data_IF_785091027509
#
_entry.id   IF_785091027509
#
_cell.length_a   1.000
_cell.length_b   1.000
_cell.length_c   1.000
_cell.angle_alpha   90.00
_cell.angle_beta   90.00
_cell.angle_gamma   90.00
#
_symmetry.space_group_name_H-M   'P 1'
#
loop_
_entity.id
_entity.type
_entity.pdbx_description
1 polymer ?
#
# COMPACT_ATOMS: atom_id res chain seq x y z
N UNK A 1 -5.32 3.17 10.93
CA UNK A 1 -5.09 4.72 10.20
C UNK A 1 -6.40 3.72 9.27
N UNK A 2 -6.19 4.28 7.83
CA UNK A 2 -7.12 3.82 6.89
C UNK A 2 -6.33 3.71 5.97
N UNK A 3 -6.33 3.12 4.83
CA UNK A 3 -5.34 2.35 3.28
C UNK A 3 -6.49 1.82 2.38
N UNK A 4 -5.80 1.24 1.32
CA UNK A 4 -6.11 0.57 0.62
C UNK A 4 -5.00 -0.36 0.30
N UNK A 5 -5.84 -1.57 0.63
CA UNK A 5 -5.35 -3.29 0.26
C UNK A 5 -5.45 -3.70 -0.82
N UNK A 6 -4.59 -4.43 -1.55
CA UNK A 6 -4.88 -5.50 -2.47
C UNK A 6 -4.27 -6.66 -2.12
N UNK A 7 -5.30 -7.47 -1.75
CA UNK A 7 -4.79 -8.85 -1.14
C UNK A 7 -4.39 -10.02 -1.78
N UNK A 8 -4.03 -9.79 -3.23
CA UNK A 8 -4.00 -10.74 -4.10
C UNK A 8 -5.53 -11.25 -5.57
N UNK A 9 -6.42 -10.61 -4.77
CA UNK A 9 -7.80 -11.11 -5.35
C UNK A 9 -8.57 -9.59 -5.24
N UNK A 10 -8.97 -9.00 -4.61
CA UNK A 10 -9.79 -7.65 -4.48
C UNK A 10 -8.47 -6.80 -3.90
N UNK A 11 -9.14 -5.11 -4.58
CA UNK A 11 -8.93 -3.84 -3.82
C UNK A 11 -9.79 -3.56 -2.78
N UNK A 12 -9.58 -3.06 -1.60
CA UNK A 12 -10.21 -2.88 -0.48
C UNK A 12 -9.46 -1.41 0.12
N UNK A 13 -11.06 -0.55 0.64
CA UNK A 13 -10.87 0.22 1.36
C UNK A 13 -10.90 -0.07 2.85
N UNK A 14 -9.70 -0.26 3.68
CA UNK A 14 -9.82 -0.95 5.77
C UNK A 14 -9.46 0.33 6.09
N UNK A 15 -10.06 0.31 7.26
CA UNK A 15 -9.75 0.83 8.35
C UNK A 15 -9.11 -0.01 9.90
N UNK A 16 -8.76 0.59 11.00
CA UNK A 16 -7.82 -0.02 11.77
C UNK A 16 -6.70 -0.22 11.13
N UNK A 17 -6.00 -0.54 10.23
CA UNK A 17 -4.62 -0.95 10.20
C UNK A 17 -3.53 -0.03 10.91
N UNK A 18 -2.55 -0.71 12.06
CA UNK A 18 -1.94 -0.66 13.02
C UNK A 18 -0.52 -0.65 12.33
N UNK A 19 0.37 0.78 11.95
CA UNK A 19 1.74 0.67 11.96
C UNK A 19 2.77 0.26 12.90
N UNK A 20 3.91 -0.32 12.48
CA UNK A 20 4.98 -0.89 13.51
C UNK A 20 5.83 0.14 13.56
N UNK A 21 6.77 0.65 14.46
CA UNK A 21 7.09 1.21 15.47
C UNK A 21 8.26 1.56 14.56
N UNK A 22 9.13 2.44 13.83
CA UNK A 22 10.29 2.60 13.17
C UNK A 22 11.63 2.22 13.74
N UNK A 23 11.87 1.76 12.45
CA UNK A 23 13.85 1.18 13.09
C UNK A 23 14.76 1.85 12.77
N UNK A 24 15.98 1.72 13.31
CA UNK A 24 17.20 2.46 13.19
C UNK A 24 17.01 2.88 11.38
N UNK A 25 17.23 4.25 11.01
CA UNK A 25 17.24 4.30 9.84
C UNK A 25 16.00 4.46 9.01
N UNK A 26 14.53 4.44 9.99
CA UNK A 26 13.42 4.55 9.06
C UNK A 26 12.36 5.46 9.69
N UNK A 27 11.57 6.20 9.31
CA UNK A 27 11.07 7.33 9.21
C UNK A 27 9.52 7.15 9.71
N UNK A 28 8.64 7.79 10.54
CA UNK A 28 6.79 7.49 10.15
C UNK A 28 6.87 9.15 9.55
N UNK A 29 6.14 8.54 8.45
CA UNK A 29 5.37 9.85 7.74
C UNK A 29 3.96 9.57 7.71
N UNK A 30 3.06 11.17 7.71
CA UNK A 30 2.09 11.18 7.96
C UNK A 30 1.47 11.60 6.57
N UNK A 31 1.15 10.53 5.56
CA UNK A 31 1.03 11.07 4.51
C UNK A 31 -0.36 11.83 3.92
N UNK A 32 -0.07 13.09 3.56
CA UNK A 32 -1.16 14.22 3.22
C UNK A 32 -1.95 14.24 1.79
N UNK A 33 -1.27 13.38 0.90
CA UNK A 33 -1.71 13.31 -0.66
C UNK A 33 -0.86 12.12 -0.98
N UNK A 34 -1.43 11.40 -2.11
CA UNK A 34 -0.67 10.35 -3.17
C UNK A 34 -1.13 10.26 -4.07
N UNK A 35 -0.93 10.47 -4.81
CA UNK A 35 -1.04 10.12 -6.73
C UNK A 35 -1.23 8.65 -6.45
N UNK A 36 -1.91 8.34 -7.56
CA UNK A 36 -2.30 6.83 -8.30
C UNK A 36 -1.22 7.12 -9.52
N UNK A 37 -0.48 6.14 -10.13
CA UNK A 37 0.02 5.36 -11.17
C UNK A 37 0.34 4.59 -11.97
N UNK A 38 0.40 4.53 -12.99
CA UNK A 38 0.25 2.57 -14.47
C UNK A 38 0.71 2.06 -13.16
N UNK A 39 2.23 2.11 -12.54
CA UNK A 39 2.55 0.89 -12.15
C UNK A 39 1.66 0.03 -10.64
N UNK A 40 0.79 1.44 -10.13
CA UNK A 40 -0.06 0.29 -9.04
C UNK A 40 -0.86 -0.47 -9.43
N UNK A 41 -1.89 -0.09 -11.00
CA UNK A 41 -2.61 -1.05 -11.24
C UNK A 41 -2.21 -2.64 -12.28
N UNK A 42 -0.82 -1.76 -12.59
CA UNK A 42 0.10 -2.96 -13.22
C UNK A 42 1.04 -4.33 -12.19
N UNK A 43 0.25 -4.17 -10.91
CA UNK A 43 0.68 -4.48 -9.75
C UNK A 43 -0.61 -6.00 -9.98
N UNK A 44 -1.86 -5.12 -9.63
CA UNK A 44 -3.31 -5.58 -9.96
C UNK A 44 -3.49 -6.92 -10.96
N UNK A 45 -3.55 -5.86 -11.92
CA UNK A 45 -3.58 -7.00 -13.47
C UNK A 45 -2.08 -7.85 -13.95
N UNK A 46 -1.53 -8.33 -12.89
CA UNK A 46 -0.45 -9.10 -13.53
C UNK A 46 0.84 -8.73 -14.00
N UNK A 47 0.33 -7.34 -14.76
CA UNK A 47 1.74 -6.84 -15.69
C UNK A 47 2.85 -6.39 -15.14
N UNK A 48 3.34 -6.72 -13.93
CA UNK A 48 4.33 -6.42 -13.31
C UNK A 48 4.19 -7.51 -12.34
N UNK A 49 5.30 -8.67 -12.36
CA UNK A 49 5.32 -9.57 -11.21
C UNK A 49 5.75 -8.99 -9.75
N UNK A 50 4.62 -9.28 -8.93
CA UNK A 50 4.92 -8.24 -7.34
C UNK A 50 5.10 -9.99 -6.25
N UNK A 51 5.53 -10.35 -5.35
CA UNK A 51 5.62 -11.79 -4.37
C UNK A 51 4.42 -11.88 -4.40
N UNK A 52 3.63 -13.28 -4.16
CA UNK A 52 2.93 -14.06 -3.80
C UNK A 52 3.39 -14.82 -2.56
#
# INVERSE_FOLDING_TARGET
>A
MKGIVFDGEELSVVEGLELREPEPGEVTVRIANSGVCHSDVSVIDGTIPFPT
#
